data_IF_595151678762
#
_entry.id   IF_595151678762
#
_cell.length_a   1.000
_cell.length_b   1.000
_cell.length_c   1.000
_cell.angle_alpha   90.00
_cell.angle_beta   90.00
_cell.angle_gamma   90.00
#
_symmetry.space_group_name_H-M   'P 1'
#
loop_
_entity.id
_entity.type
_entity.pdbx_description
1 polymer ?
#
# COMPACT_ATOMS: atom_id res chain seq x y z
N UNK A 1 -13.83 57.30 20.18
CA UNK A 1 -13.80 55.50 20.58
C UNK A 1 -15.13 54.97 20.16
N UNK A 2 -16.31 55.29 21.42
CA UNK A 2 -18.06 55.10 21.21
C UNK A 2 -18.59 54.83 19.94
N UNK A 3 -18.36 55.76 19.15
CA UNK A 3 -19.31 55.90 17.70
C UNK A 3 -18.79 55.27 16.93
N UNK A 4 -17.56 53.95 17.00
CA UNK A 4 -17.00 53.36 16.45
C UNK A 4 -17.39 52.06 16.62
N UNK A 5 -17.87 51.63 17.77
CA UNK A 5 -18.61 50.72 18.04
C UNK A 5 -19.87 50.46 17.13
N UNK A 6 -20.46 51.34 17.67
CA UNK A 6 -21.71 51.30 17.20
C UNK A 6 -22.24 51.14 15.81
N UNK A 7 -21.19 51.40 15.04
CA UNK A 7 -21.11 51.26 14.30
C UNK A 7 -20.82 50.03 13.14
N UNK A 8 -19.78 49.30 13.74
CA UNK A 8 -19.41 47.86 13.11
C UNK A 8 -20.46 46.93 14.11
N UNK A 9 -21.49 47.32 15.02
CA UNK A 9 -22.72 46.14 15.51
C UNK A 9 -23.55 46.80 14.64
N UNK A 10 -23.68 47.74 14.26
CA UNK A 10 -24.61 47.82 12.97
C UNK A 10 -24.56 47.15 11.17
N UNK A 11 -23.07 47.15 11.63
CA UNK A 11 -22.55 46.76 9.97
C UNK A 11 -22.70 44.88 10.31
N UNK A 12 -22.18 44.09 11.33
CA UNK A 12 -22.65 43.05 11.57
C UNK A 12 -24.16 42.52 11.45
N UNK A 13 -25.12 43.53 11.93
CA UNK A 13 -26.54 43.16 12.39
C UNK A 13 -27.30 43.30 10.85
N UNK A 14 -26.97 44.35 9.89
CA UNK A 14 -27.06 44.60 8.32
C UNK A 14 -26.44 43.51 7.75
N UNK A 15 -25.33 42.71 8.08
CA UNK A 15 -24.86 42.07 7.24
C UNK A 15 -25.46 40.37 7.41
N UNK A 16 -25.91 39.83 9.22
CA UNK A 16 -26.47 39.21 8.92
C UNK A 16 -28.11 38.83 8.51
N UNK A 17 -28.48 40.24 8.47
CA UNK A 17 -30.34 40.20 8.15
C UNK A 17 -30.21 39.85 7.01
N UNK A 18 -28.81 40.47 6.41
CA UNK A 18 -29.14 40.08 4.49
C UNK A 18 -28.48 38.74 4.20
N UNK A 19 -27.63 38.31 5.36
CA UNK A 19 -26.97 36.84 5.25
C UNK A 19 -28.61 35.90 5.13
N UNK A 20 -29.34 36.23 5.74
CA UNK A 20 -30.48 35.41 6.06
C UNK A 20 -31.38 35.50 5.55
N UNK A 21 -31.58 37.00 4.45
CA UNK A 21 -32.50 36.83 3.32
C UNK A 21 -31.88 37.02 2.15
N UNK A 22 -31.13 36.60 1.88
CA UNK A 22 -29.81 36.08 0.48
C UNK A 22 -29.13 34.29 0.89
N UNK A 23 -30.02 33.63 1.81
CA UNK A 23 -29.28 32.42 2.49
C UNK A 23 -29.31 31.73 1.74
N UNK A 24 -30.15 31.51 0.36
CA UNK A 24 -29.56 30.41 -0.29
C UNK A 24 -28.64 30.38 -1.13
N UNK A 25 -28.30 31.82 -1.73
CA UNK A 25 -26.77 32.37 -2.65
C UNK A 25 -25.63 31.74 -1.45
N UNK A 26 -25.97 32.39 -0.32
CA UNK A 26 -24.57 32.42 0.27
C UNK A 26 -24.61 31.03 0.90
N UNK A 27 -25.15 29.78 1.04
CA UNK A 27 -25.35 28.57 1.07
C UNK A 27 -24.72 27.67 -0.12
N UNK A 28 -25.11 28.08 -0.97
CA UNK A 28 -24.72 27.74 -2.50
C UNK A 28 -23.46 28.21 -2.33
N UNK A 29 -22.75 29.39 -2.26
CA UNK A 29 -21.35 29.68 -2.29
C UNK A 29 -20.78 29.10 -0.95
N UNK A 30 -21.25 28.89 0.49
CA UNK A 30 -20.16 28.11 0.81
C UNK A 30 -19.97 26.20 0.52
N UNK A 31 -21.03 25.87 0.20
CA UNK A 31 -21.16 24.37 -0.42
C UNK A 31 -20.09 24.01 -1.59
N UNK A 32 -19.86 25.39 -2.33
CA UNK A 32 -18.75 25.08 -3.65
C UNK A 32 -17.21 25.13 -2.76
N UNK A 33 -17.33 26.29 -2.20
CA UNK A 33 -15.62 26.39 -1.54
C UNK A 33 -15.80 24.77 -0.86
N UNK A 34 -17.05 24.39 -0.18
CA UNK A 34 -16.41 22.90 0.70
C UNK A 34 -16.52 21.66 -0.31
N UNK A 35 -16.96 21.59 -1.12
CA UNK A 35 -16.74 20.68 -2.33
C UNK A 35 -15.18 20.52 -3.07
N UNK A 36 -14.80 22.12 -2.81
CA UNK A 36 -13.29 21.94 -3.58
C UNK A 36 -12.62 22.02 -2.56
N UNK A 37 -12.77 22.12 -1.28
CA UNK A 37 -11.86 21.64 -0.23
C UNK A 37 -11.85 19.95 0.20
N UNK A 38 -13.03 19.58 -0.35
CA UNK A 38 -12.81 17.75 -0.01
C UNK A 38 -12.05 17.19 -1.07
N UNK A 39 -12.60 17.86 -2.18
CA UNK A 39 -11.57 17.62 -3.44
C UNK A 39 -10.48 17.31 -3.21
N UNK A 40 -9.67 18.08 -2.75
CA UNK A 40 -8.34 18.89 -2.53
C UNK A 40 -7.81 17.32 -1.32
N UNK A 41 -8.76 17.48 -0.04
CA UNK A 41 -8.49 16.76 0.64
C UNK A 41 -8.65 15.32 0.34
N UNK A 42 -9.40 14.71 -0.77
CA UNK A 42 -9.47 12.99 -1.13
C UNK A 42 -8.46 13.17 -1.69
N UNK A 43 -8.07 14.11 -2.66
CA UNK A 43 -6.51 14.00 -3.96
C UNK A 43 -5.70 13.67 -2.58
N UNK A 44 -5.35 14.43 -1.62
CA UNK A 44 -3.76 14.47 -0.51
C UNK A 44 -3.81 13.41 -0.01
N UNK A 45 -5.40 12.33 0.33
CA UNK A 45 -5.68 11.10 1.15
C UNK A 45 -4.93 10.02 0.15
N UNK A 46 -5.18 10.46 -1.51
CA UNK A 46 -5.21 9.21 -2.73
C UNK A 46 -3.66 9.49 -2.54
N UNK A 47 -3.03 10.81 -2.63
CA UNK A 47 -1.42 10.48 -3.09
C UNK A 47 -0.76 10.06 -1.47
N UNK A 48 -1.13 10.20 -0.48
CA UNK A 48 -0.50 9.76 0.81
C UNK A 48 -0.69 7.49 1.02
N UNK A 49 -2.18 7.64 0.27
CA UNK A 49 -2.31 6.05 0.35
C UNK A 49 -1.32 5.54 -0.80
N UNK A 50 -1.41 5.80 -2.27
CA UNK A 50 -0.37 5.58 -2.95
C UNK A 50 1.01 5.59 -2.42
N UNK A 51 1.97 5.86 -1.83
CA UNK A 51 2.87 5.57 -0.50
C UNK A 51 3.16 4.44 -0.12
N UNK A 52 1.76 3.95 0.67
CA UNK A 52 2.08 2.58 1.14
C UNK A 52 1.85 1.85 0.21
N UNK A 53 1.10 1.86 -0.93
CA UNK A 53 0.95 0.73 -2.12
C UNK A 53 2.17 0.99 -2.81
N UNK A 54 3.07 1.43 -3.12
CA UNK A 54 4.12 1.42 -3.44
C UNK A 54 5.62 0.48 -2.70
N UNK A 55 5.38 0.78 -0.80
CA UNK A 55 5.99 0.42 0.19
C UNK A 55 5.34 -1.05 -0.23
N UNK A 56 4.28 -1.88 -0.61
CA UNK A 56 3.92 -3.12 -0.22
C UNK A 56 4.76 -3.94 -1.46
N UNK A 57 4.67 -2.82 -2.74
CA UNK A 57 5.04 -3.71 -3.96
C UNK A 57 7.01 -3.51 -4.38
N UNK A 58 7.22 -2.39 -2.73
CA UNK A 58 8.90 -2.42 -3.22
C UNK A 58 9.43 -3.72 -2.23
N UNK A 59 8.57 -4.13 -1.73
CA UNK A 59 8.71 -5.29 -0.71
C UNK A 59 8.92 -7.01 -1.41
N UNK A 60 7.75 -6.53 -2.68
CA UNK A 60 7.53 -7.69 -3.82
C UNK A 60 9.49 -7.81 -4.40
N UNK A 61 9.21 -6.58 -4.94
CA UNK A 61 10.41 -6.14 -5.93
C UNK A 61 11.50 -6.45 -5.38
N UNK A 62 12.02 -6.36 -4.58
CA UNK A 62 13.09 -6.79 -3.47
C UNK A 62 13.60 -8.18 -3.52
N UNK A 63 12.45 -9.36 -3.38
CA UNK A 63 12.05 -10.51 -2.60
C UNK A 63 12.79 -11.40 -4.73
N UNK A 64 14.36 -12.23 -4.45
CA UNK A 64 14.87 -12.93 -5.45
C UNK A 64 14.34 -14.18 -5.05
N UNK A 65 13.63 -15.04 -5.60
CA UNK A 65 13.59 -16.58 -5.59
C UNK A 65 14.40 -17.21 -6.19
N UNK A 66 15.28 -17.63 -5.68
CA UNK A 66 16.14 -18.41 -6.06
C UNK A 66 15.63 -20.65 -5.68
N UNK A 67 15.42 -20.75 -6.80
CA UNK A 67 15.04 -22.04 -6.90
C UNK A 67 16.01 -23.38 -7.32
N UNK A 68 15.50 -24.40 -5.84
CA UNK A 68 16.68 -25.00 -6.26
C UNK A 68 16.32 -26.45 -6.63
N UNK A 69 17.31 -26.87 -7.72
CA UNK A 69 17.15 -28.59 -8.18
C UNK A 69 16.47 -29.81 -6.88
N UNK A 70 15.86 -30.42 -7.61
CA UNK A 70 15.19 -31.53 -6.89
C UNK A 70 16.92 -32.71 -6.15
N UNK A 71 17.38 -32.38 -6.84
CA UNK A 71 18.80 -33.58 -5.90
C UNK A 71 19.52 -32.69 -5.27
N UNK A 72 19.37 -31.66 -4.83
CA UNK A 72 19.88 -30.76 -3.61
C UNK A 72 19.80 -31.23 -2.09
N UNK A 73 21.09 -31.88 -1.63
CA UNK A 73 20.69 -31.84 -0.05
C UNK A 73 20.40 -30.98 0.22
N UNK A 74 19.01 -31.17 1.72
CA UNK A 74 18.88 -29.89 2.59
C UNK A 74 20.07 -29.36 3.65
N UNK A 75 21.06 -30.05 3.55
CA UNK A 75 22.43 -29.43 4.34
C UNK A 75 23.14 -28.41 3.40
N UNK A 76 23.07 -28.61 1.89
CA UNK A 76 23.94 -27.63 0.77
C UNK A 76 22.97 -26.25 1.08
N UNK A 77 21.44 -26.53 0.95
CA UNK A 77 20.31 -25.57 1.12
C UNK A 77 20.74 -24.54 2.26
N UNK A 78 20.68 -25.49 3.52
CA UNK A 78 21.05 -24.40 4.61
C UNK A 78 22.60 -24.00 4.41
N UNK A 79 23.59 -24.30 4.32
CA UNK A 79 24.99 -23.51 4.21
C UNK A 79 24.82 -22.41 3.27
N UNK A 80 23.89 -22.12 1.85
CA UNK A 80 23.91 -21.44 1.22
C UNK A 80 22.57 -20.14 1.54
N UNK A 81 21.91 -20.66 2.78
CA UNK A 81 21.12 -20.00 3.38
C UNK A 81 22.14 -18.84 4.14
N UNK A 82 22.90 -19.67 5.01
CA UNK A 82 23.85 -19.28 5.83
C UNK A 82 24.77 -18.05 5.25
N UNK A 83 25.35 -18.78 4.36
CA UNK A 83 26.17 -17.69 3.15
C UNK A 83 25.47 -16.53 3.32
N UNK A 84 24.12 -16.61 2.26
CA UNK A 84 23.69 -15.49 2.10
C UNK A 84 23.37 -14.07 3.06
N UNK A 85 22.97 -15.07 3.98
CA UNK A 85 22.44 -14.09 5.60
C UNK A 85 23.64 -13.47 6.27
N UNK A 86 24.79 -13.76 5.92
CA UNK A 86 25.52 -13.34 6.15
C UNK A 86 26.42 -11.74 5.10
N UNK A 87 25.66 -11.74 3.81
CA UNK A 87 25.90 -10.60 3.09
C UNK A 87 25.26 -9.54 3.69
N UNK A 88 26.39 -8.59 3.45
CA UNK A 88 26.17 -7.05 4.02
C UNK A 88 25.00 -6.36 3.28
N UNK A 89 24.13 -7.24 1.98
CA UNK A 89 23.19 -6.79 0.80
C UNK A 89 21.45 -7.57 1.03
N UNK A 90 21.86 -8.37 2.01
CA UNK A 90 20.90 -9.24 2.53
C UNK A 90 20.00 -8.59 3.68
N UNK A 91 18.66 -8.67 3.24
CA UNK A 91 18.25 -7.97 4.85
C UNK A 91 17.33 -9.78 5.27
N UNK A 92 16.89 -10.21 4.46
CA UNK A 92 16.24 -11.71 4.85
C UNK A 92 16.51 -12.70 4.21
N UNK A 93 16.48 -13.88 4.21
CA UNK A 93 16.13 -15.34 3.82
C UNK A 93 15.66 -16.23 4.10
N UNK A 94 14.52 -16.80 3.09
CA UNK A 94 13.21 -17.64 4.05
C UNK A 94 13.56 -18.77 3.02
N UNK A 95 13.91 -19.91 3.42
CA UNK A 95 13.66 -21.40 2.85
C UNK A 95 12.11 -21.98 2.78
N UNK A 96 11.24 -22.16 1.37
CA UNK A 96 10.14 -22.67 1.06
C UNK A 96 10.37 -24.13 0.41
N UNK A 97 10.00 -24.60 1.22
CA UNK A 97 9.47 -26.49 1.10
C UNK A 97 8.41 -26.22 -0.08
N UNK A 98 8.48 -27.53 -0.91
CA UNK A 98 7.64 -27.52 -1.79
C UNK A 98 6.30 -27.64 -1.55
N UNK A 99 6.03 -28.40 -0.50
CA UNK A 99 4.91 -27.86 0.16
C UNK A 99 3.95 -26.70 0.39
N UNK A 100 4.70 -26.14 0.98
CA UNK A 100 4.95 -24.40 1.25
C UNK A 100 4.70 -24.17 -0.20
N UNK A 101 5.56 -23.97 -0.84
CA UNK A 101 5.36 -23.13 -2.53
C UNK A 101 3.91 -23.83 -2.82
N UNK A 102 3.47 -25.12 -3.64
CA UNK A 102 2.24 -25.62 -3.16
C UNK A 102 0.91 -25.01 -2.48
N UNK A 103 1.17 -24.75 -1.04
CA UNK A 103 -0.12 -23.87 -0.09
C UNK A 103 -0.22 -22.73 -0.50
N UNK A 104 1.11 -22.00 -1.06
CA UNK A 104 1.07 -20.06 -1.58
C UNK A 104 0.51 -20.44 -2.77
N UNK A 105 0.59 -21.14 -4.27
CA UNK A 105 0.39 -21.83 -5.24
C UNK A 105 -1.36 -21.98 -5.30
N UNK A 106 -2.05 -22.71 -4.57
CA UNK A 106 -3.64 -22.62 -4.35
C UNK A 106 -4.02 -21.29 -3.65
N UNK A 107 -3.37 -20.51 -2.80
CA UNK A 107 -3.96 -19.02 -2.63
C UNK A 107 -3.91 -18.65 -3.16
N UNK A 108 -3.41 -18.23 -4.89
CA UNK A 108 -3.41 -17.36 -5.46
C UNK A 108 -4.48 -17.35 -6.04
N UNK A 109 -5.93 -16.34 -6.12
CA UNK A 109 -7.08 -16.31 -6.85
C UNK A 109 -6.71 -16.18 -8.24
N UNK A 110 -5.90 -15.92 -8.71
CA UNK A 110 -5.92 -15.87 -10.24
C UNK A 110 -5.02 -16.74 -11.01
N UNK A 111 -4.94 -18.16 -10.12
CA UNK A 111 -4.38 -19.66 -11.09
C UNK A 111 -5.76 -20.64 -10.64
N UNK A 112 -6.12 -21.21 -11.78
CA UNK A 112 -7.17 -22.43 -11.29
C UNK A 112 -6.40 -23.11 -10.81
N UNK A 113 -7.43 -23.77 -9.31
CA UNK A 113 -6.30 -24.93 -8.42
C UNK A 113 -6.32 -25.86 -9.76
N UNK A 114 -6.99 -26.59 -10.50
CA UNK A 114 -6.58 -27.59 -11.10
C UNK A 114 -5.95 -27.76 -12.08
N UNK A 115 -5.29 -26.93 -12.80
CA UNK A 115 -4.14 -27.06 -13.54
C UNK A 115 -2.69 -28.04 -12.81
N UNK A 116 -2.73 -27.98 -11.48
CA UNK A 116 -1.92 -28.63 -10.22
C UNK A 116 -2.13 -29.56 -10.53
N UNK A 117 -4.01 -30.03 -10.03
CA UNK A 117 -4.07 -31.13 -9.20
C UNK A 117 -4.55 -32.19 -11.38
N UNK A 118 -4.24 -31.83 -12.54
CA UNK A 118 -3.96 -32.41 -13.45
C UNK A 118 -2.54 -33.03 -13.41
N UNK A 119 -1.40 -32.44 -12.70
CA UNK A 119 0.15 -32.81 -13.00
C UNK A 119 0.31 -33.96 -12.23
N UNK A 120 -0.11 -34.51 -11.16
CA UNK A 120 -0.22 -35.61 -10.20
C UNK A 120 1.00 -35.47 -9.33
N UNK A 121 1.97 -34.90 -9.47
CA UNK A 121 2.90 -34.70 -8.87
C UNK A 121 3.19 -33.01 -8.71
N UNK A 122 3.64 -32.40 -7.40
CA UNK A 122 4.43 -31.05 -7.04
C UNK A 122 5.28 -30.95 -8.37
N UNK A 123 4.91 -30.13 -8.68
CA UNK A 123 5.72 -29.41 -10.02
C UNK A 123 6.71 -28.18 -9.13
N UNK A 124 6.68 -27.79 -8.54
CA UNK A 124 7.07 -26.52 -7.75
C UNK A 124 8.49 -26.76 -6.92
N UNK A 125 9.91 -26.89 -7.29
CA UNK A 125 11.17 -26.89 -6.42
C UNK A 125 10.96 -26.08 -5.26
N UNK A 126 11.50 -26.55 -4.12
CA UNK A 126 11.89 -25.98 -2.83
C UNK A 126 12.81 -24.24 -3.81
N UNK A 127 12.76 -23.52 -2.72
CA UNK A 127 13.19 -22.33 -3.30
C UNK A 127 13.54 -21.73 -1.90
N UNK A 128 14.91 -20.78 -2.21
CA UNK A 128 15.25 -19.91 -1.15
C UNK A 128 15.08 -18.02 -1.68
N UNK A 129 13.80 -17.82 -0.82
CA UNK A 129 13.42 -16.26 -1.34
C UNK A 129 14.36 -15.18 -0.29
N UNK A 130 15.05 -14.70 -0.84
CA UNK A 130 15.66 -13.61 -0.67
C UNK A 130 15.37 -12.14 -0.64
N UNK A 131 15.27 -11.32 0.17
CA UNK A 131 15.45 -10.40 0.38
C UNK A 131 15.98 -9.14 0.66
N UNK A 132 16.82 -8.28 -0.79
CA UNK A 132 18.06 -7.35 -0.39
C UNK A 132 17.61 -6.13 -0.06
N UNK A 133 18.20 -5.38 0.43
CA UNK A 133 18.31 -4.07 0.99
C UNK A 133 17.95 -2.80 -0.22
N UNK A 134 18.41 -3.37 -1.00
CA UNK A 134 18.60 -2.40 -2.01
C UNK A 134 18.62 -2.96 -3.44
N UNK A 135 18.17 -2.74 -4.61
CA UNK A 135 18.22 -3.05 -5.62
C UNK A 135 18.45 -1.68 -6.38
N UNK A 136 19.49 -1.44 -6.92
CA UNK A 136 20.10 -0.06 -7.06
C UNK A 136 19.54 0.16 -8.94
#
# INVERSE_FOLDING_TARGET
MHRLWNRIDFAFSSAWQNFWRNAAVSVASVLIVWVVLLALGSLLLVLHSLDQIVALEKTKASAISVYLADTTPLSSAMDFKLHLENDPLVTDVTYVSKDQAMARFRQLPALDPSVIDTLGTNPLPASLDVTVKDIR
#
